data_IF_789011869083
#
_entry.id   IF_789011869083
#
_cell.length_a   1.000
_cell.length_b   1.000
_cell.length_c   1.000
_cell.angle_alpha   90.00
_cell.angle_beta   90.00
_cell.angle_gamma   90.00
#
_symmetry.space_group_name_H-M   'P 1'
#
loop_
_entity.id
_entity.type
_entity.pdbx_description
1 polymer ?
#
# COMPACT_ATOMS: atom_id res chain seq x y z
N UNK A 1 5.24 7.83 -13.45
CA UNK A 1 4.07 8.23 -12.51
C UNK A 1 3.23 9.33 -13.42
N UNK A 2 3.29 10.57 -12.83
CA UNK A 2 2.42 11.28 -13.51
C UNK A 2 1.39 11.15 -15.00
N UNK A 3 1.91 10.86 -15.73
CA UNK A 3 1.78 10.42 -17.22
C UNK A 3 0.99 9.51 -16.75
N UNK A 4 1.10 8.40 -16.34
CA UNK A 4 0.26 7.33 -16.23
C UNK A 4 -1.21 7.84 -15.24
N UNK A 5 -0.92 8.34 -14.46
CA UNK A 5 -2.01 8.70 -13.91
C UNK A 5 -3.32 10.14 -14.31
N UNK A 6 -2.82 10.83 -15.22
CA UNK A 6 -3.22 11.55 -16.01
C UNK A 6 -3.90 10.93 -17.19
N UNK A 7 -3.35 9.68 -17.38
CA UNK A 7 -4.07 8.87 -18.91
C UNK A 7 -5.57 8.40 -18.51
N UNK A 8 -5.94 8.40 -17.18
CA UNK A 8 -7.25 7.62 -16.66
C UNK A 8 -8.34 9.20 -17.10
N UNK A 9 -7.84 10.68 -17.36
CA UNK A 9 -8.79 11.64 -17.87
C UNK A 9 -9.74 11.64 -16.42
N UNK A 10 -9.65 11.34 -15.02
CA UNK A 10 -10.49 11.40 -13.98
C UNK A 10 -9.77 12.24 -12.80
N UNK A 11 -10.00 13.12 -11.90
CA UNK A 11 -9.84 13.98 -11.43
C UNK A 11 -9.24 13.15 -9.78
N UNK A 12 -10.69 12.12 -10.03
CA UNK A 12 -10.75 11.34 -8.41
C UNK A 12 -9.94 10.27 -8.55
N UNK A 13 -9.05 9.70 -9.30
CA UNK A 13 -7.76 9.01 -9.62
C UNK A 13 -6.74 9.53 -8.60
N UNK A 14 -6.28 10.51 -8.24
CA UNK A 14 -5.53 11.72 -7.24
C UNK A 14 -5.83 11.06 -6.66
N UNK A 15 -7.26 10.91 -5.59
CA UNK A 15 -7.77 11.26 -3.93
C UNK A 15 -6.88 9.81 -3.42
N UNK A 16 -7.21 10.04 -2.15
CA UNK A 16 -6.04 9.14 -1.13
C UNK A 16 -7.62 8.13 -1.13
N UNK A 17 -7.32 7.09 -1.56
CA UNK A 17 -8.40 5.81 -0.72
C UNK A 17 -7.86 5.49 0.26
N UNK A 18 -7.26 4.05 0.77
CA UNK A 18 -7.54 3.50 1.98
C UNK A 18 -6.11 3.60 2.47
N UNK A 19 -5.14 3.72 3.59
CA UNK A 19 -3.85 3.20 3.94
C UNK A 19 -3.96 2.08 5.36
N UNK A 20 -2.84 2.00 5.58
CA UNK A 20 -2.61 0.95 6.04
C UNK A 20 -1.31 0.58 6.08
N UNK A 21 -1.21 -0.73 7.25
CA UNK A 21 0.16 -1.61 7.02
C UNK A 21 0.23 -3.08 6.99
N UNK A 22 1.02 -3.67 6.59
CA UNK A 22 1.07 -5.38 6.30
C UNK A 22 1.66 -5.56 7.72
N UNK A 23 1.09 -7.60 7.27
CA UNK A 23 1.46 -7.98 8.68
C UNK A 23 1.47 -9.45 8.34
N UNK A 24 1.63 -9.48 7.08
CA UNK A 24 1.98 -10.99 7.22
C UNK A 24 3.67 -11.11 6.88
N UNK A 25 4.49 -12.24 7.62
CA UNK A 25 5.66 -12.07 8.00
C UNK A 25 6.69 -13.46 7.20
N UNK A 26 5.13 -13.69 5.96
CA UNK A 26 5.78 -14.90 4.84
C UNK A 26 5.73 -14.12 3.54
N UNK A 27 5.19 -12.45 3.54
CA UNK A 27 5.11 -11.65 2.46
C UNK A 27 6.81 -11.20 2.44
N UNK A 28 7.42 -10.96 1.04
CA UNK A 28 8.81 -10.72 0.72
C UNK A 28 8.72 -9.90 -0.33
N UNK A 29 8.85 -8.66 0.28
CA UNK A 29 9.61 -7.15 -0.60
C UNK A 29 9.90 -7.53 -1.96
N UNK A 30 11.01 -8.03 -1.73
CA UNK A 30 11.93 -8.78 -2.84
C UNK A 30 10.67 -9.85 -4.17
N UNK A 31 9.78 -9.69 -4.05
CA UNK A 31 8.98 -11.00 -4.99
C UNK A 31 9.00 -10.47 -6.20
N UNK A 32 8.54 -8.75 -6.63
CA UNK A 32 8.57 -8.48 -7.89
C UNK A 32 10.34 -8.62 -8.55
N UNK A 33 10.96 -8.95 -8.05
CA UNK A 33 12.45 -9.06 -8.42
C UNK A 33 12.34 -10.49 -8.56
N UNK A 34 11.84 -11.28 -8.39
CA UNK A 34 11.79 -12.79 -8.89
C UNK A 34 10.36 -13.46 -9.83
N UNK A 35 9.40 -12.54 -9.83
CA UNK A 35 8.21 -12.56 -10.65
C UNK A 35 8.71 -12.15 -12.18
N UNK A 36 7.85 -12.65 -13.04
CA UNK A 36 7.77 -12.05 -14.32
C UNK A 36 6.08 -11.29 -13.86
N UNK A 37 5.86 -9.95 -14.88
CA UNK A 37 4.79 -8.93 -14.22
C UNK A 37 3.72 -9.65 -14.84
N UNK A 38 3.73 -10.86 -15.66
CA UNK A 38 2.54 -11.13 -16.35
C UNK A 38 2.01 -12.58 -14.98
N UNK A 39 3.03 -12.68 -14.29
CA UNK A 39 2.69 -13.82 -13.37
C UNK A 39 2.74 -13.38 -12.03
N UNK A 40 2.46 -11.70 -11.60
CA UNK A 40 2.40 -11.44 -10.28
C UNK A 40 1.64 -10.00 -10.36
N UNK A 41 0.84 -10.41 -8.96
CA UNK A 41 -0.55 -9.53 -9.04
C UNK A 41 -0.40 -8.51 -7.89
N UNK A 42 0.93 -8.51 -7.13
CA UNK A 42 1.77 -7.60 -6.30
C UNK A 42 0.83 -7.80 -4.79
N UNK A 43 0.33 -8.69 -4.62
CA UNK A 43 -0.39 -9.21 -3.30
C UNK A 43 1.14 -9.01 -1.99
N UNK A 44 2.17 -10.23 -2.33
CA UNK A 44 3.12 -9.52 -1.50
C UNK A 44 3.67 -8.72 -1.16
N UNK A 45 3.85 -7.23 -1.87
CA UNK A 45 3.89 -5.68 -1.90
C UNK A 45 2.81 -5.61 -1.27
N UNK A 46 1.42 -5.30 -0.90
CA UNK A 46 0.96 -5.06 -0.25
C UNK A 46 0.68 -5.55 1.09
N UNK A 47 1.23 -6.56 1.48
CA UNK A 47 1.15 -7.97 2.84
C UNK A 47 2.60 -7.79 3.75
N UNK A 48 3.36 -7.86 2.96
CA UNK A 48 4.40 -7.77 3.48
C UNK A 48 4.67 -6.92 4.94
N UNK A 49 5.05 -7.27 6.11
CA UNK A 49 4.38 -7.04 7.49
C UNK A 49 5.71 -5.75 7.78
N UNK A 50 5.22 -5.13 8.38
CA UNK A 50 5.92 -3.48 8.33
C UNK A 50 5.83 -2.66 7.30
N UNK A 51 4.86 -2.82 5.84
CA UNK A 51 5.03 -2.58 5.28
C UNK A 51 4.15 -0.76 5.46
N UNK A 52 4.01 0.36 4.80
CA UNK A 52 3.31 1.60 4.85
C UNK A 52 2.57 1.19 3.38
N UNK A 53 1.10 0.96 3.81
CA UNK A 53 0.33 0.64 1.94
C UNK A 53 -0.51 2.10 2.43
N UNK A 54 0.00 2.99 1.12
CA UNK A 54 -0.83 4.21 0.39
C UNK A 54 -1.96 4.05 -0.63
N UNK A 55 -2.81 4.14 -1.10
CA UNK A 55 -3.39 3.80 -2.19
C UNK A 55 -4.31 5.32 -2.38
N UNK A 56 -4.90 5.41 -4.39
CA UNK A 56 -5.43 6.24 -4.42
C UNK A 56 -6.87 5.83 -5.40
N UNK A 57 -7.54 6.86 -5.73
CA UNK A 57 -8.46 6.47 -6.58
C UNK A 57 -10.23 5.89 -5.98
N UNK A 58 -10.06 4.97 -6.54
CA UNK A 58 -11.80 3.99 -5.88
C UNK A 58 -11.86 3.95 -4.59
N UNK A 59 -13.06 4.81 -3.73
CA UNK A 59 -13.34 4.50 -2.63
C UNK A 59 -15.17 4.10 -2.61
N UNK A 60 -15.63 3.13 -2.18
CA UNK A 60 -17.07 3.18 -2.42
C UNK A 60 -17.62 4.01 -1.23
N UNK A 61 -17.14 3.65 -0.22
CA UNK A 61 -17.59 4.80 1.00
C UNK A 61 -17.39 5.84 1.28
N UNK A 62 -17.05 6.53 0.22
CA UNK A 62 -16.51 7.96 -0.33
C UNK A 62 -17.18 7.97 -1.65
N UNK A 63 -17.83 7.28 -2.42
CA UNK A 63 -18.95 7.23 -3.32
C UNK A 63 -17.73 7.95 -5.02
N UNK A 64 -16.72 6.78 -4.53
CA UNK A 64 -15.79 7.47 -5.86
C UNK A 64 -15.68 6.01 -6.59
N UNK A 65 -15.47 6.00 -7.84
CA UNK A 65 -15.92 5.01 -8.88
C UNK A 65 -14.64 4.88 -9.61
N UNK A 66 -13.42 5.72 -9.80
CA UNK A 66 -12.56 6.27 -10.88
C UNK A 66 -12.44 4.75 -11.08
N UNK A 67 -11.67 4.17 -12.38
CA UNK A 67 -10.70 3.22 -12.77
C UNK A 67 -9.31 3.66 -12.70
N UNK A 68 -9.15 4.90 -12.00
CA UNK A 68 -7.35 5.26 -12.01
C UNK A 68 -6.95 4.97 -10.37
N UNK A 69 -6.68 3.58 -9.80
CA UNK A 69 -6.21 2.78 -8.65
C UNK A 69 -4.66 2.29 -8.66
N UNK A 70 -4.26 2.92 -7.40
CA UNK A 70 -2.99 2.80 -7.32
C UNK A 70 -2.39 2.15 -6.11
N UNK A 71 -2.03 1.11 -5.86
CA UNK A 71 -1.53 0.93 -4.48
C UNK A 71 0.11 1.01 -4.32
N UNK A 72 0.33 1.46 -2.93
CA UNK A 72 1.96 1.85 -3.36
C UNK A 72 2.32 1.82 -1.85
N UNK A 73 3.25 0.49 -1.89
CA UNK A 73 3.67 0.06 -0.74
C UNK A 73 5.44 0.70 -0.55
N UNK A 74 5.67 0.99 0.72
CA UNK A 74 6.60 2.01 0.99
C UNK A 74 7.08 0.58 2.16
N UNK A 75 8.48 1.30 1.86
CA UNK A 75 9.50 0.25 3.25
C UNK A 75 10.22 1.88 4.33
N UNK A 76 10.29 0.90 5.50
CA UNK A 76 11.30 1.98 6.57
C UNK A 76 10.23 3.26 7.41
N UNK A 77 9.34 2.93 6.83
CA UNK A 77 7.98 3.82 7.64
C UNK A 77 7.87 3.78 9.48
N UNK A 78 7.36 4.91 9.75
CA UNK A 78 7.01 4.38 11.12
C UNK A 78 5.72 5.07 10.78
N UNK A 79 4.53 4.57 11.17
CA UNK A 79 3.11 4.48 11.68
C UNK A 79 2.33 4.45 13.13
N UNK A 80 1.83 5.85 13.15
CA UNK A 80 1.58 5.62 14.59
C UNK A 80 0.22 6.49 14.72
N UNK A 81 -1.04 5.72 15.51
CA UNK A 81 -1.91 6.18 16.01
C UNK A 81 -2.34 6.64 16.96
N UNK A 82 -2.85 8.03 16.91
CA UNK A 82 -2.80 9.09 18.28
C UNK A 82 -1.75 8.87 19.19
N UNK A 83 -0.59 8.58 18.63
CA UNK A 83 0.86 8.77 19.76
C UNK A 83 1.04 7.52 19.55
N UNK A 84 0.66 6.49 19.54
CA UNK A 84 1.10 4.97 19.67
C UNK A 84 1.71 4.61 18.48
N UNK A 85 3.06 4.57 18.55
CA UNK A 85 3.75 3.61 17.41
C UNK A 85 3.27 2.10 16.45
N UNK A 86 2.70 2.19 16.21
CA UNK A 86 2.98 0.40 15.60
C UNK A 86 3.47 -0.06 14.88
N UNK A 87 4.75 0.51 13.86
CA UNK A 87 5.13 0.40 12.98
C UNK A 87 6.47 1.13 13.28
N UNK A 88 7.50 1.19 13.78
CA UNK A 88 8.83 1.51 13.87
C UNK A 88 9.88 1.66 12.83
N UNK A 89 10.33 2.12 11.43
CA UNK A 89 10.84 1.85 10.74
C UNK A 89 11.07 0.59 10.09
N UNK A 90 9.53 0.11 10.20
CA UNK A 90 9.21 -0.80 9.22
C UNK A 90 9.56 -1.97 10.16
N UNK A 91 9.31 -1.90 11.25
CA UNK A 91 9.25 -3.11 12.26
C UNK A 91 8.00 -2.73 13.16
N UNK A 92 7.13 -3.89 13.00
CA UNK A 92 6.05 -4.41 13.77
C UNK A 92 5.84 -3.75 15.22
N UNK A 93 5.45 -3.32 15.43
CA UNK A 93 5.22 -2.99 17.91
C UNK A 93 4.02 -3.59 18.16
N UNK A 94 4.87 -3.77 19.77
CA UNK A 94 3.64 -4.39 20.52
C UNK A 94 3.26 -5.69 19.83
N UNK A 95 2.08 -6.17 20.23
CA UNK A 95 1.11 -7.20 20.02
C UNK A 95 1.16 -7.46 18.21
N UNK A 96 1.38 -6.84 17.57
CA UNK A 96 1.67 -6.87 15.86
C UNK A 96 2.94 -7.73 15.44
N UNK A 97 3.85 -7.45 16.81
CA UNK A 97 4.85 -8.03 16.09
C UNK A 97 5.65 -9.57 16.70
N UNK A 98 4.35 -10.03 17.20
CA UNK A 98 4.23 -11.65 17.86
C UNK A 98 4.01 -12.54 16.47
#
# INVERSE_FOLDING_TARGET
>A
FRAYIDAWGDREAYAVSHVGWGMNPAARWESMALYDKTDFNGTELRAFAGNFLYSTGANEVAGRHTLGHFDLPLRHCTVSLDGRTVVDRGVLQGDLAA
#
